data_IF_377037630277
#
_entry.id   IF_377037630277
#
_cell.length_a   1.000
_cell.length_b   1.000
_cell.length_c   1.000
_cell.angle_alpha   90.00
_cell.angle_beta   90.00
_cell.angle_gamma   90.00
#
_symmetry.space_group_name_H-M   'P 1'
#
loop_
_entity.id
_entity.type
_entity.pdbx_description
1 polymer ?
#
# COMPACT_ATOMS: atom_id res chain seq x y z
N UNK A 1 -62.69 -30.33 3.43
CA UNK A 1 -62.92 -28.76 3.24
C UNK A 1 -62.03 -27.54 3.32
N UNK A 2 -61.61 -27.39 2.56
CA UNK A 2 -60.88 -26.15 2.23
C UNK A 2 -61.71 -24.76 2.73
N UNK A 3 -60.52 -23.73 3.02
CA UNK A 3 -59.78 -23.22 2.13
C UNK A 3 -58.54 -22.46 2.97
N UNK A 4 -57.13 -21.98 2.67
CA UNK A 4 -56.79 -21.43 1.65
C UNK A 4 -57.09 -19.85 1.64
N UNK A 5 -56.02 -18.94 1.40
CA UNK A 5 -55.54 -17.28 1.08
C UNK A 5 -54.77 -16.80 2.42
N UNK A 6 -53.69 -15.72 1.51
CA UNK A 6 -52.58 -15.78 1.09
C UNK A 6 -52.17 -14.25 0.69
N UNK A 7 -51.31 -14.04 0.90
CA UNK A 7 -50.38 -12.55 0.70
C UNK A 7 -49.83 -11.91 1.80
N UNK A 8 -49.05 -11.09 1.78
CA UNK A 8 -47.36 -10.81 0.86
C UNK A 8 -46.58 -10.09 1.07
N UNK A 9 -45.30 -10.76 1.31
CA UNK A 9 -44.28 -9.72 0.50
C UNK A 9 -42.89 -10.51 1.09
N UNK A 10 -41.78 -11.23 0.07
CA UNK A 10 -40.80 -11.57 0.26
C UNK A 10 -40.44 -10.23 -0.81
N UNK A 11 -39.34 -9.88 -0.10
CA UNK A 11 -38.57 -8.86 -1.32
C UNK A 11 -37.26 -9.56 -1.61
N UNK A 12 -36.66 -10.20 -2.44
CA UNK A 12 -35.05 -10.45 -3.35
C UNK A 12 -35.69 -11.81 -4.16
N UNK A 13 -35.10 -11.25 -5.21
CA UNK A 13 -35.25 -12.69 -6.21
C UNK A 13 -33.39 -12.97 -6.59
N UNK A 14 -33.53 -14.08 -7.37
CA UNK A 14 -32.49 -14.47 -8.44
C UNK A 14 -31.36 -15.28 -7.63
N UNK A 15 -31.38 -16.68 -8.19
CA UNK A 15 -30.28 -17.46 -8.94
C UNK A 15 -29.43 -16.62 -9.45
N UNK A 16 -28.39 -16.64 -9.46
CA UNK A 16 -26.70 -16.33 -9.85
C UNK A 16 -26.04 -17.93 -9.59
N UNK A 17 -26.03 -19.09 -10.90
CA UNK A 17 -24.79 -20.09 -10.58
C UNK A 17 -24.06 -18.97 -11.12
N UNK A 18 -22.47 -18.73 -10.20
CA UNK A 18 -21.41 -18.64 -10.61
C UNK A 18 -20.53 -19.00 -9.57
N UNK A 19 -19.43 -19.84 -10.10
CA UNK A 19 -18.38 -19.97 -9.93
C UNK A 19 -18.18 -21.25 -8.37
N UNK A 20 -18.02 -22.68 -8.55
CA UNK A 20 -17.77 -23.72 -7.87
C UNK A 20 -15.57 -23.27 -8.17
N UNK A 21 -15.39 -22.35 -7.41
CA UNK A 21 -13.98 -22.35 -7.34
C UNK A 21 -13.16 -22.66 -5.30
N UNK A 22 -12.75 -23.84 -5.24
CA UNK A 22 -12.18 -23.65 -4.02
C UNK A 22 -11.14 -22.47 -4.31
N UNK A 23 -10.91 -21.52 -3.74
CA UNK A 23 -9.69 -20.42 -4.42
C UNK A 23 -9.23 -20.89 -3.20
N UNK A 24 -7.72 -21.31 -3.66
CA UNK A 24 -6.75 -21.63 -3.11
C UNK A 24 -6.60 -20.11 -1.49
N UNK A 25 -6.99 -20.91 -0.17
CA UNK A 25 -7.35 -19.96 0.42
C UNK A 25 -6.37 -19.33 2.00
N UNK A 26 -4.78 -18.88 1.06
CA UNK A 26 -3.82 -19.14 1.53
C UNK A 26 -3.64 -17.55 1.43
N UNK A 27 -3.02 -16.77 2.29
CA UNK A 27 -2.60 -15.32 2.39
C UNK A 27 -1.78 -14.67 1.45
N UNK A 28 -2.14 -14.17 0.38
CA UNK A 28 -0.99 -14.07 -0.95
C UNK A 28 -0.28 -12.23 -0.40
N UNK A 29 0.56 -11.65 -0.63
CA UNK A 29 1.21 -10.27 -0.88
C UNK A 29 0.22 -10.07 -1.97
N UNK A 30 -0.41 -8.44 -1.65
CA UNK A 30 -1.19 -7.67 -2.53
C UNK A 30 -0.46 -7.29 -3.73
N UNK A 31 1.11 -6.96 -3.51
CA UNK A 31 1.49 -6.54 -4.76
C UNK A 31 2.16 -7.35 -5.31
N UNK A 32 2.01 -9.10 -4.89
CA UNK A 32 2.32 -10.25 -5.91
C UNK A 32 1.37 -10.17 -6.89
N UNK A 33 0.19 -10.51 -6.10
CA UNK A 33 -1.45 -10.01 -6.75
C UNK A 33 -1.04 -9.16 -7.79
N UNK A 34 -0.94 -8.27 -7.56
CA UNK A 34 -0.76 -7.02 -8.61
C UNK A 34 0.20 -7.55 -9.61
N UNK A 35 1.23 -7.60 -9.57
CA UNK A 35 2.01 -8.22 -10.85
C UNK A 35 1.85 -9.13 -11.49
N UNK A 36 0.93 -10.28 -10.77
CA UNK A 36 0.45 -11.45 -12.11
C UNK A 36 0.13 -11.61 -13.22
N UNK A 37 -0.44 -9.89 -13.56
CA UNK A 37 -1.02 -9.68 -14.89
C UNK A 37 0.62 -9.43 -15.97
N UNK A 38 2.16 -9.65 -15.58
CA UNK A 38 2.64 -9.40 -16.21
C UNK A 38 3.90 -10.25 -15.60
N UNK A 39 3.39 -11.33 -15.16
CA UNK A 39 4.20 -12.82 -14.05
C UNK A 39 5.31 -12.70 -14.90
N UNK A 40 5.75 -13.09 -16.44
CA UNK A 40 7.03 -13.10 -16.57
C UNK A 40 8.07 -12.66 -15.81
N UNK A 41 9.46 -13.35 -16.76
CA UNK A 41 10.75 -12.68 -16.60
C UNK A 41 11.07 -11.53 -17.33
N UNK A 42 9.98 -11.81 -18.76
CA UNK A 42 9.95 -10.97 -19.78
C UNK A 42 8.75 -10.33 -20.53
N UNK A 43 8.06 -9.58 -19.79
CA UNK A 43 6.73 -9.17 -20.21
C UNK A 43 6.83 -8.20 -21.62
N UNK A 44 6.17 -9.33 -22.11
CA UNK A 44 5.51 -8.35 -23.39
C UNK A 44 5.01 -6.69 -23.41
N UNK A 45 5.21 -6.08 -24.19
CA UNK A 45 4.38 -4.38 -24.43
C UNK A 45 2.73 -4.67 -23.72
N UNK A 46 2.20 -5.57 -24.52
CA UNK A 46 1.09 -5.95 -23.90
C UNK A 46 0.52 -6.01 -22.44
N UNK A 47 1.53 -6.76 -21.65
CA UNK A 47 1.06 -6.96 -20.72
C UNK A 47 1.84 -5.84 -19.77
N UNK A 48 2.42 -5.36 -19.79
CA UNK A 48 2.78 -3.85 -19.52
C UNK A 48 1.55 -2.81 -19.58
N UNK A 49 1.33 -2.98 -20.53
CA UNK A 49 0.11 -2.04 -20.81
C UNK A 49 -0.95 -2.41 -20.42
N UNK A 50 -1.13 -3.88 -20.05
CA UNK A 50 -1.68 -4.30 -19.10
C UNK A 50 -2.31 -4.20 -17.90
N UNK A 51 -0.35 -4.27 -17.21
CA UNK A 51 -0.64 -4.26 -15.94
C UNK A 51 -0.63 -2.56 -15.55
N UNK A 52 -0.64 -1.63 -16.17
CA UNK A 52 -0.85 -0.25 -15.89
C UNK A 52 -2.39 0.38 -15.97
N UNK A 53 -2.52 -0.30 -16.90
CA UNK A 53 -4.57 0.02 -16.85
C UNK A 53 -5.26 -1.10 -15.96
N UNK A 54 -4.59 -1.76 -15.18
CA UNK A 54 -5.61 -3.01 -14.34
C UNK A 54 -6.34 -2.13 -13.46
N UNK A 55 -7.46 -2.09 -13.52
CA UNK A 55 -8.64 -1.30 -12.52
C UNK A 55 -8.58 -1.98 -11.01
N UNK A 56 -7.25 -1.34 -9.98
CA UNK A 56 -7.55 -2.05 -8.85
C UNK A 56 -8.28 -0.75 -7.84
N UNK A 57 -9.11 -1.44 -7.06
CA UNK A 57 -9.78 -0.94 -5.85
C UNK A 57 -9.08 -0.37 -4.83
N UNK A 58 -8.40 1.27 -5.35
CA UNK A 58 -7.61 1.82 -4.48
C UNK A 58 -8.26 1.87 -3.19
N UNK A 59 -9.31 2.56 -3.04
CA UNK A 59 -10.50 2.97 -1.96
C UNK A 59 -10.20 1.34 -0.86
N UNK A 60 -10.76 0.52 -1.54
CA UNK A 60 -10.71 -0.91 -0.79
C UNK A 60 -9.66 -1.24 -0.04
N UNK A 61 -8.45 -1.45 -1.41
CA UNK A 61 -7.14 -1.17 -0.49
C UNK A 61 -6.50 -0.63 0.97
N UNK A 62 -7.10 0.52 0.53
CA UNK A 62 -6.97 1.79 1.65
C UNK A 62 -7.26 1.02 2.94
N UNK A 63 -8.85 0.83 2.81
CA UNK A 63 -9.76 0.78 3.75
C UNK A 63 -9.04 -0.91 4.69
N UNK A 64 -8.60 -1.81 3.59
CA UNK A 64 -8.48 -2.75 4.14
C UNK A 64 -6.83 -2.58 4.84
N UNK A 65 -5.84 -1.59 4.34
CA UNK A 65 -4.52 -1.68 4.87
C UNK A 65 -4.69 -0.99 6.00
N UNK A 66 -6.15 0.31 7.06
CA UNK A 66 -6.76 0.55 7.59
C UNK A 66 -6.98 0.00 8.81
N UNK A 67 -7.99 -1.47 8.32
CA UNK A 67 -8.23 -2.30 9.49
C UNK A 67 -7.13 -3.31 9.63
N UNK A 68 -6.31 -3.86 8.77
CA UNK A 68 -5.08 -4.57 9.03
C UNK A 68 -4.41 -4.26 9.97
N UNK A 69 -3.79 -2.67 9.96
CA UNK A 69 -3.10 -1.73 11.20
C UNK A 69 -4.10 -1.91 12.21
N UNK A 70 -5.11 -1.76 12.49
CA UNK A 70 -6.26 -1.64 13.72
C UNK A 70 -6.20 -2.83 13.86
N UNK A 71 -6.42 -3.69 13.69
CA UNK A 71 -6.19 -5.53 13.75
C UNK A 71 -5.00 -6.09 14.46
N UNK A 72 -4.25 -5.86 13.82
CA UNK A 72 -2.52 -5.41 14.59
C UNK A 72 -2.48 -5.13 15.63
N UNK A 73 -3.08 -3.96 15.92
CA UNK A 73 -2.84 -2.79 17.36
C UNK A 73 -3.67 -4.08 18.24
N UNK A 74 -5.14 -4.69 17.83
CA UNK A 74 -5.86 -5.16 18.79
C UNK A 74 -4.98 -6.16 19.47
N UNK A 75 -4.38 -7.33 18.36
CA UNK A 75 -3.51 -8.70 18.52
C UNK A 75 -3.16 -8.27 19.42
N UNK A 76 -1.85 -7.01 19.25
CA UNK A 76 -0.85 -6.50 20.07
C UNK A 76 -1.01 -6.18 21.51
N UNK A 77 -2.63 -5.70 21.89
CA UNK A 77 -2.86 -5.49 23.02
C UNK A 77 -3.54 -6.82 24.01
N UNK A 78 -3.93 -7.42 23.28
CA UNK A 78 -4.62 -9.32 23.53
C UNK A 78 -3.55 -10.35 24.01
N UNK A 79 -1.75 -10.02 23.17
CA UNK A 79 -0.94 -11.10 23.60
C UNK A 79 -0.65 -11.20 24.99
N UNK A 80 -0.22 -12.07 25.20
CA UNK A 80 0.83 -12.38 26.20
C UNK A 80 2.01 -11.90 26.31
N UNK A 81 2.82 -11.61 27.39
CA UNK A 81 4.08 -11.30 27.10
C UNK A 81 4.86 -12.70 26.78
N UNK A 82 6.06 -13.03 25.75
CA UNK A 82 6.70 -13.91 25.07
C UNK A 82 5.78 -14.99 24.25
N UNK A 83 4.77 -14.32 24.05
CA UNK A 83 3.63 -14.54 22.53
C UNK A 83 4.61 -14.74 21.05
N UNK A 84 5.47 -15.67 21.38
CA UNK A 84 6.12 -15.66 19.46
C UNK A 84 5.13 -15.79 18.57
N UNK A 85 4.37 -16.42 18.67
CA UNK A 85 2.81 -16.73 17.64
C UNK A 85 2.17 -15.59 17.60
N UNK A 86 2.19 -14.86 18.51
CA UNK A 86 1.27 -12.93 18.36
C UNK A 86 1.91 -12.33 17.62
N UNK A 87 3.50 -12.01 18.16
CA UNK A 87 4.09 -11.79 17.17
C UNK A 87 4.06 -11.68 16.06
N UNK A 88 4.06 -13.36 15.15
CA UNK A 88 4.51 -13.40 13.94
C UNK A 88 3.11 -12.98 13.50
N UNK A 89 1.88 -13.48 13.89
CA UNK A 89 0.57 -12.74 13.68
C UNK A 89 0.77 -11.23 13.49
N UNK A 90 1.18 -10.63 14.48
CA UNK A 90 1.03 -9.59 13.98
C UNK A 90 2.02 -8.27 13.05
N UNK A 91 3.25 -8.68 12.94
CA UNK A 91 4.05 -9.08 11.70
C UNK A 91 3.59 -9.67 10.06
N UNK A 92 2.56 -10.26 10.40
CA UNK A 92 2.37 -10.71 9.18
C UNK A 92 1.11 -9.42 8.88
N UNK A 93 0.12 -9.13 9.60
CA UNK A 93 -1.00 -7.78 9.83
C UNK A 93 -0.33 -7.25 9.41
N UNK A 94 1.05 -6.46 9.74
CA UNK A 94 1.92 -5.39 9.27
C UNK A 94 2.84 -5.70 7.90
N UNK A 95 3.05 -6.41 7.38
CA UNK A 95 3.34 -6.90 6.34
C UNK A 95 2.38 -6.77 5.03
N UNK A 96 1.83 -7.06 5.38
CA UNK A 96 0.08 -7.10 4.79
C UNK A 96 -0.38 -5.96 4.44
N UNK A 97 -0.64 -4.98 5.45
CA UNK A 97 -0.99 -3.81 5.54
C UNK A 97 -0.44 -2.35 5.03
N UNK A 98 1.41 -2.69 5.11
CA UNK A 98 2.40 -2.07 4.34
C UNK A 98 2.28 -2.33 2.49
N UNK A 99 2.05 -3.74 2.34
CA UNK A 99 1.74 -3.94 0.93
C UNK A 99 0.62 -3.19 0.30
N UNK A 100 -0.38 -3.02 1.10
CA UNK A 100 -1.78 -2.26 0.59
C UNK A 100 -1.48 -1.21 0.61
N UNK A 101 -0.47 -0.14 1.54
CA UNK A 101 -0.08 1.20 1.66
C UNK A 101 0.83 0.93 0.07
N UNK A 102 1.73 0.35 -0.13
CA UNK A 102 2.56 0.33 -1.33
C UNK A 102 1.88 0.67 -2.67
N UNK A 103 1.16 -0.50 -2.57
CA UNK A 103 0.17 -0.45 -3.87
C UNK A 103 -0.87 0.94 -3.93
N UNK A 104 -1.08 1.66 -3.51
CA UNK A 104 -2.18 2.69 -2.99
C UNK A 104 -0.65 3.89 -3.37
N UNK A 105 0.58 4.02 -2.82
CA UNK A 105 0.93 4.99 -2.81
C UNK A 105 1.87 4.78 -4.02
N UNK A 106 1.93 3.91 -5.03
CA UNK A 106 2.36 3.47 -6.30
C UNK A 106 1.98 3.57 -7.23
N UNK A 107 0.62 3.34 -6.92
CA UNK A 107 -0.47 2.81 -8.40
C UNK A 107 -0.77 4.49 -8.79
N UNK A 108 -0.83 4.93 -9.92
CA UNK A 108 -1.37 6.19 -10.67
C UNK A 108 -2.49 6.52 -10.22
N UNK A 109 -2.23 7.92 -9.96
CA UNK A 109 -4.42 8.63 -9.84
C UNK A 109 -4.54 9.28 -10.59
N UNK A 110 -5.21 8.74 -11.83
CA UNK A 110 -5.49 8.87 -13.02
C UNK A 110 -7.12 9.10 -12.63
N UNK A 111 -8.02 8.60 -11.58
CA UNK A 111 -9.23 9.13 -11.37
C UNK A 111 -9.61 10.01 -9.85
N UNK A 112 -10.91 10.21 -9.44
CA UNK A 112 -10.73 10.43 -7.97
C UNK A 112 -10.81 9.86 -7.13
N UNK A 113 -11.05 8.64 -7.67
CA UNK A 113 -11.47 7.45 -6.43
C UNK A 113 -9.67 7.01 -5.96
N UNK A 114 -8.94 6.89 -6.85
CA UNK A 114 -7.40 7.00 -6.42
C UNK A 114 -6.73 8.23 -5.75
N UNK A 115 -7.25 8.97 -6.15
CA UNK A 115 -7.14 10.50 -5.52
C UNK A 115 -7.34 10.77 -4.00
N UNK A 116 -8.69 10.09 -4.00
CA UNK A 116 -9.23 10.18 -2.47
C UNK A 116 -8.53 8.96 -1.44
N UNK A 117 -8.49 8.12 -2.45
CA UNK A 117 -7.77 6.81 -1.29
C UNK A 117 -6.14 7.40 -0.84
N UNK A 118 -5.55 7.79 -1.75
CA UNK A 118 -4.27 8.56 -1.31
C UNK A 118 -4.22 9.47 -0.49
N UNK A 119 -4.81 10.81 -0.24
CA UNK A 119 -5.03 11.21 0.57
C UNK A 119 -5.84 10.74 1.91
N UNK A 120 -7.14 9.98 1.85
CA UNK A 120 -7.13 9.49 3.19
C UNK A 120 -5.94 8.66 3.73
N UNK A 121 -5.46 8.46 3.03
CA UNK A 121 -3.89 7.17 3.27
C UNK A 121 -2.87 8.20 4.52
N UNK A 122 -2.89 9.99 3.35
CA UNK A 122 -1.68 10.61 4.15
C UNK A 122 -2.28 10.87 5.19
N UNK A 123 -3.26 11.63 5.62
CA UNK A 123 -3.80 11.49 6.86
C UNK A 123 -4.00 11.13 7.81
N UNK A 124 -4.00 9.60 7.85
CA UNK A 124 -4.09 8.75 8.76
C UNK A 124 -3.00 7.45 9.00
N UNK A 125 -2.15 7.65 8.25
CA UNK A 125 -0.64 7.35 7.89
C UNK A 125 0.51 8.13 8.32
N UNK A 126 1.52 7.86 9.28
CA UNK A 126 2.56 8.63 9.87
C UNK A 126 2.88 9.37 11.46
N UNK A 127 3.66 9.59 11.36
CA UNK A 127 4.02 10.02 12.89
C UNK A 127 3.07 10.70 13.79
N UNK A 128 2.52 10.32 14.75
CA UNK A 128 1.62 10.48 15.80
C UNK A 128 2.18 11.34 16.32
N UNK A 129 2.55 12.63 16.00
CA UNK A 129 2.58 14.08 17.10
C UNK A 129 1.58 14.03 17.75
N UNK A 130 1.97 13.58 19.27
CA UNK A 130 1.12 14.36 20.17
C UNK A 130 0.36 15.53 20.69
N UNK A 131 -0.86 15.72 20.54
CA UNK A 131 -0.80 17.33 20.87
C UNK A 131 -0.09 17.36 22.14
N UNK A 132 0.62 18.82 21.63
CA UNK A 132 1.97 19.31 22.67
C UNK A 132 1.29 20.31 23.32
N UNK A 133 1.56 20.58 24.48
CA UNK A 133 0.88 21.94 25.42
C UNK A 133 1.15 23.44 24.39
N UNK A 134 0.69 24.49 24.74
CA UNK A 134 0.98 25.74 23.75
C UNK A 134 2.58 26.46 24.27
N UNK A 135 3.03 26.02 24.95
CA UNK A 135 4.28 26.52 24.85
C UNK A 135 5.56 25.70 25.21
N UNK A 136 5.42 24.67 24.04
CA UNK A 136 6.33 24.00 23.67
C UNK A 136 6.91 24.42 22.39
N UNK A 137 8.25 25.18 22.41
CA UNK A 137 8.73 25.45 20.78
C UNK A 137 9.55 24.04 20.53
N UNK A 138 8.40 23.59 19.34
CA UNK A 138 9.29 22.29 19.01
C UNK A 138 9.83 22.52 18.01
N UNK A 139 11.50 22.57 17.41
CA UNK A 139 12.24 21.89 16.25
C UNK A 139 11.62 20.50 16.25
N UNK A 140 11.33 20.17 15.24
CA UNK A 140 10.88 18.46 14.13
C UNK A 140 12.17 18.24 14.26
N UNK A 141 12.17 17.20 14.95
CA UNK A 141 13.54 16.67 14.28
C UNK A 141 14.05 16.22 13.07
N UNK A 142 14.61 15.93 12.71
CA UNK A 142 15.30 16.09 11.40
C UNK A 142 14.71 14.42 10.57
N UNK A 143 14.88 13.28 11.26
CA UNK A 143 14.34 12.01 11.19
C UNK A 143 12.68 12.02 11.28
N UNK A 144 12.19 12.74 11.74
CA UNK A 144 10.79 13.00 11.98
C UNK A 144 10.10 13.53 10.42
N UNK A 145 11.16 15.05 10.15
CA UNK A 145 10.92 15.54 9.02
C UNK A 145 11.04 15.56 7.98
N UNK A 146 12.14 14.09 8.12
CA UNK A 146 12.47 13.35 6.77
C UNK A 146 11.33 12.27 6.02
N UNK A 147 10.74 11.63 7.35
CA UNK A 147 9.57 10.60 7.04
C UNK A 147 8.18 11.54 6.77
N UNK A 148 7.86 12.45 7.01
CA UNK A 148 7.08 13.13 7.16
C UNK A 148 6.95 14.24 5.32
N UNK A 149 7.77 14.23 4.77
CA UNK A 149 8.37 14.80 3.61
C UNK A 149 7.80 13.21 2.56
N UNK A 150 8.57 12.09 3.17
CA UNK A 150 8.56 11.31 1.90
C UNK A 150 7.33 10.58 2.50
N UNK A 151 6.30 10.51 3.01
CA UNK A 151 4.97 10.50 3.40
C UNK A 151 4.14 11.15 2.10
N UNK A 152 3.73 12.54 2.57
CA UNK A 152 3.28 13.71 1.58
C UNK A 152 3.99 13.51 0.31
N UNK A 153 4.70 12.75 0.26
CA UNK A 153 5.51 12.58 -1.66
C UNK A 153 4.82 11.35 -1.98
N UNK A 154 5.17 10.29 -0.94
CA UNK A 154 4.22 8.81 -1.51
C UNK A 154 2.61 9.07 -2.18
N UNK A 155 2.06 9.74 -0.94
CA UNK A 155 0.65 10.27 -1.50
C UNK A 155 0.26 11.60 -2.13
N UNK A 156 0.66 11.82 -2.67
CA UNK A 156 1.36 13.60 -3.98
C UNK A 156 -0.09 13.20 -4.20
N UNK A 157 -1.06 14.47 -5.32
CA UNK A 157 -1.82 13.78 -5.42
C UNK A 157 -1.90 14.99 -7.22
N UNK A 158 -2.06 14.92 -8.17
CA UNK A 158 -2.27 15.83 -9.26
C UNK A 158 -3.03 16.90 -8.88
N UNK A 159 -2.56 18.90 -8.81
CA UNK A 159 -3.58 19.41 -8.36
C UNK A 159 -4.73 19.78 -8.84
N UNK A 160 -4.95 19.26 -9.91
CA UNK A 160 -6.10 19.28 -11.21
C UNK A 160 -7.03 18.08 -10.88
N UNK A 161 -7.05 16.95 -10.35
CA UNK A 161 -8.02 16.15 -10.17
C UNK A 161 -8.80 16.43 -8.57
N UNK A 162 -8.26 16.76 -8.05
CA UNK A 162 -9.73 16.98 -6.77
C UNK A 162 -10.68 18.28 -7.42
N UNK A 163 -11.80 17.88 -7.29
CA UNK A 163 -12.72 19.06 -7.46
C UNK A 163 -12.85 20.49 -6.21
N UNK A 164 -13.30 21.58 -6.21
CA UNK A 164 -12.69 22.16 -5.29
C UNK A 164 -13.45 21.72 -4.26
N UNK A 165 -12.76 22.07 -2.97
CA UNK A 165 -13.60 21.75 -1.74
C UNK A 165 -15.28 21.99 -1.52
N UNK A 166 -15.75 21.02 -1.30
CA UNK A 166 -17.69 21.40 -0.36
C UNK A 166 -16.94 22.78 0.66
N UNK A 167 -18.11 23.75 -0.16
CA UNK A 167 -18.26 25.04 0.77
C UNK A 167 -18.59 24.63 2.24
N UNK A 168 -17.30 25.06 3.60
CA UNK A 168 -18.23 24.77 4.57
C UNK A 168 -19.29 25.23 5.21
N UNK A 169 -20.31 24.29 5.94
CA UNK A 169 -21.60 24.69 6.44
C UNK A 169 -21.20 26.24 7.23
N UNK A 170 -22.53 26.80 6.64
CA UNK A 170 -22.85 27.95 7.64
C UNK A 170 -23.13 27.45 8.93
N UNK A 171 -23.07 28.67 9.93
CA UNK A 171 -23.93 28.19 11.44
C UNK A 171 -25.39 28.29 11.22
N UNK A 172 -26.05 28.70 10.16
CA UNK A 172 -27.68 28.33 10.44
C UNK A 172 -27.96 27.45 9.15
N UNK A 173 -26.92 26.19 9.21
CA UNK A 173 -27.33 25.30 8.10
C UNK A 173 -27.80 23.95 9.35
N UNK A 174 -28.82 23.77 8.75
CA UNK A 174 -29.54 22.27 9.29
C UNK A 174 -28.81 21.14 8.95
N UNK A 175 -28.67 20.03 9.63
CA UNK A 175 -28.02 18.88 9.17
C UNK A 175 -26.57 18.72 9.27
N UNK A 176 -25.86 19.74 10.20
CA UNK A 176 -25.00 19.54 10.06
C UNK A 176 -24.02 18.25 10.70
N UNK A 177 -24.76 17.53 11.34
CA UNK A 177 -24.26 15.45 12.15
C UNK A 177 -24.40 14.90 10.55
N UNK A 178 -25.14 15.39 9.45
CA UNK A 178 -24.56 14.23 7.70
C UNK A 178 -23.91 15.18 7.31
N UNK A 179 -23.09 16.12 7.26
CA UNK A 179 -22.42 17.29 6.99
C UNK A 179 -21.03 16.07 6.51
N UNK A 180 -20.90 15.96 4.94
CA UNK A 180 -19.44 15.11 5.52
C UNK A 180 -18.32 15.86 5.55
N UNK A 181 -17.71 15.48 6.86
CA UNK A 181 -15.89 15.84 7.34
C UNK A 181 -15.33 15.97 6.16
N UNK A 182 -15.30 14.31 5.50
CA UNK A 182 -14.02 14.62 4.42
C UNK A 182 -15.27 13.95 3.44
N UNK A 183 -14.16 13.70 2.32
CA UNK A 183 -15.05 13.31 1.08
C UNK A 183 -14.66 11.89 1.05
N UNK A 184 -14.08 11.24 1.60
CA UNK A 184 -14.24 9.64 1.64
C UNK A 184 -13.29 8.96 3.33
N UNK A 185 -14.05 8.65 4.15
CA UNK A 185 -13.79 8.60 5.87
C UNK A 185 -13.09 7.27 5.42
N UNK A 186 -12.18 6.58 5.56
CA UNK A 186 -10.92 5.78 5.65
C UNK A 186 -11.71 4.59 6.73
N UNK A 187 -11.68 5.11 7.41
CA UNK A 187 -12.83 4.31 9.03
C UNK A 187 -14.18 4.06 9.22
N UNK A 188 -15.42 4.95 8.20
CA UNK A 188 -16.04 4.69 8.13
C UNK A 188 -16.87 3.21 8.19
N UNK A 189 -17.81 2.66 8.63
CA UNK A 189 -17.61 1.51 9.11
C UNK A 189 -16.67 0.39 9.60
N UNK A 190 -15.61 0.76 10.19
CA UNK A 190 -14.10 0.07 10.66
C UNK A 190 -14.90 -0.44 11.74
N UNK A 191 -13.81 -1.41 12.61
CA UNK A 191 -14.47 -1.65 14.12
C UNK A 191 -13.13 -0.84 14.48
N UNK A 192 -13.65 -0.35 15.93
CA UNK A 192 -12.16 0.72 16.43
C UNK A 192 -11.15 -0.28 16.86
N UNK A 193 -9.62 0.59 16.37
CA UNK A 193 -8.63 -0.01 17.06
C UNK A 193 -8.60 -0.36 18.17
N UNK A 194 -9.55 0.45 19.24
CA UNK A 194 -9.35 -0.67 20.69
C UNK A 194 -10.37 -1.70 20.98
N UNK A 195 -10.02 -3.01 21.56
CA UNK A 195 -10.93 -4.12 21.84
C UNK A 195 -10.20 -5.34 21.21
N UNK A 196 -10.89 -6.36 21.73
CA UNK A 196 -10.32 -7.84 20.95
C UNK A 196 -10.07 -7.80 19.98
N UNK A 197 -9.37 -9.09 19.37
CA UNK A 197 -9.01 -8.80 17.87
C UNK A 197 -10.24 -9.37 17.46
N UNK A 198 -10.70 -8.88 16.18
CA UNK A 198 -11.81 -9.23 15.38
C UNK A 198 -11.90 -10.26 14.06
N UNK A 199 -10.58 -10.80 13.74
CA UNK A 199 -10.20 -12.01 12.66
C UNK A 199 -9.24 -12.13 12.87
N UNK A 200 -8.40 -11.93 13.32
CA UNK A 200 -7.08 -12.57 12.84
C UNK A 200 -6.66 -13.56 14.24
N UNK A 201 -7.70 -13.69 15.21
CA UNK A 201 -7.27 -14.54 16.23
C UNK A 201 -8.13 -16.17 15.80
N UNK A 202 -8.79 -15.91 14.73
CA UNK A 202 -9.50 -17.27 14.39
C UNK A 202 -8.23 -17.81 12.99
N UNK A 203 -7.25 -16.78 12.58
CA UNK A 203 -6.49 -17.78 11.53
C UNK A 203 -5.26 -17.45 11.54
N UNK A 204 -4.77 -17.39 13.22
CA UNK A 204 -3.25 -17.63 13.58
C UNK A 204 -2.24 -17.97 12.72
N UNK A 205 -2.69 -19.75 12.32
CA UNK A 205 -1.49 -20.43 11.50
C UNK A 205 -1.31 -19.60 10.16
N UNK A 206 -2.68 -19.32 9.42
CA UNK A 206 -2.34 -18.22 8.09
C UNK A 206 -1.43 -17.27 8.31
N UNK A 207 -1.71 -16.28 9.38
CA UNK A 207 -1.17 -15.18 9.60
C UNK A 207 0.47 -15.41 10.19
N UNK A 208 0.56 -15.99 10.59
CA UNK A 208 2.36 -16.41 11.60
C UNK A 208 2.75 -17.07 10.36
N UNK A 209 1.83 -18.30 9.42
CA UNK A 209 2.63 -18.56 7.95
C UNK A 209 3.20 -17.37 6.80
N UNK A 210 2.51 -16.53 6.92
CA UNK A 210 2.59 -15.89 5.83
C UNK A 210 3.79 -14.51 6.01
N UNK A 211 3.98 -14.35 7.83
CA UNK A 211 4.34 -13.63 8.20
C UNK A 211 5.82 -14.26 7.80
N UNK A 212 6.06 -15.49 8.00
CA UNK A 212 7.87 -16.19 7.57
C UNK A 212 7.92 -16.62 6.57
N UNK A 213 6.74 -16.67 5.40
CA UNK A 213 7.15 -16.90 4.19
C UNK A 213 7.70 -15.66 3.32
N UNK A 214 8.55 -15.51 3.46
CA UNK A 214 9.11 -14.42 2.84
C UNK A 214 9.84 -14.32 0.97
N UNK A 215 8.76 -13.46 0.38
CA UNK A 215 9.43 -13.64 -0.87
C UNK A 215 10.78 -13.95 -1.21
N UNK A 216 11.71 -14.51 -2.49
CA UNK A 216 13.07 -14.45 -2.88
C UNK A 216 13.21 -12.74 -3.30
N UNK A 217 13.92 -12.54 -2.32
CA UNK A 217 14.46 -10.69 -2.47
C UNK A 217 15.48 -10.84 -3.38
N UNK A 218 16.22 -11.40 -3.60
CA UNK A 218 17.33 -10.99 -4.62
C UNK A 218 16.78 -11.41 -5.94
N UNK A 219 15.88 -12.42 -6.33
CA UNK A 219 14.88 -12.11 -7.67
C UNK A 219 13.80 -10.91 -7.75
N UNK A 220 13.70 -10.82 -6.51
CA UNK A 220 12.73 -9.58 -6.72
C UNK A 220 13.65 -7.96 -6.87
N UNK A 221 15.03 -7.70 -6.39
CA UNK A 221 16.14 -6.92 -7.03
C UNK A 221 15.96 -7.06 -8.34
N UNK A 222 16.50 -8.49 -8.81
CA UNK A 222 16.76 -8.59 -10.77
C UNK A 222 15.93 -8.26 -11.40
N UNK A 223 14.45 -8.49 -10.64
CA UNK A 223 12.79 -7.86 -11.54
C UNK A 223 13.47 -6.62 -11.19
N UNK A 224 13.58 -5.76 -10.02
CA UNK A 224 13.37 -4.11 -10.21
C UNK A 224 14.48 -3.56 -11.29
N UNK A 225 15.26 -4.32 -11.25
CA UNK A 225 16.28 -3.34 -12.14
C UNK A 225 16.02 -4.07 -13.03
N UNK A 226 15.94 -5.20 -14.18
CA UNK A 226 15.29 -5.83 -15.09
C UNK A 226 14.20 -4.96 -15.96
N UNK A 227 13.24 -4.27 -15.08
CA UNK A 227 12.01 -3.42 -15.36
C UNK A 227 11.96 -2.11 -15.20
N UNK A 228 13.58 -1.61 -14.57
CA UNK A 228 13.59 -0.03 -15.09
C UNK A 228 14.93 -0.39 -16.03
N UNK A 229 15.30 -0.73 -16.40
CA UNK A 229 16.10 -1.28 -17.78
C UNK A 229 15.26 -1.42 -18.79
N UNK A 230 14.17 -1.89 -19.00
CA UNK A 230 12.94 -2.01 -20.14
C UNK A 230 12.53 -0.81 -20.07
N UNK A 231 11.94 0.22 -18.65
CA UNK A 231 11.10 1.23 -18.87
C UNK A 231 12.28 2.29 -20.07
N UNK A 232 13.60 2.32 -18.84
CA UNK A 232 14.18 3.43 -19.91
C UNK A 232 14.36 3.10 -21.89
N UNK A 233 14.85 1.78 -22.22
CA UNK A 233 14.23 1.33 -23.32
C UNK A 233 13.48 1.57 -23.95
N UNK A 234 11.86 1.21 -23.29
CA UNK A 234 10.73 1.91 -23.92
C UNK A 234 10.41 3.08 -24.07
N UNK A 235 11.26 3.93 -23.05
CA UNK A 235 11.33 5.28 -23.74
C UNK A 235 11.59 5.73 -24.46
N UNK A 236 13.22 5.52 -25.16
CA UNK A 236 14.21 5.72 -25.98
C UNK A 236 13.43 5.46 -27.85
N UNK A 237 12.93 4.13 -27.21
CA UNK A 237 12.35 3.70 -28.63
C UNK A 237 10.88 4.89 -29.02
N UNK A 238 9.92 5.14 -27.87
CA UNK A 238 9.36 6.00 -28.12
C UNK A 238 9.29 7.11 -28.39
N UNK A 239 10.57 7.37 -28.06
CA UNK A 239 11.32 8.88 -28.55
C UNK A 239 11.59 8.74 -29.76
N UNK A 240 11.75 8.05 -30.91
CA UNK A 240 11.87 7.70 -31.70
C UNK A 240 10.93 8.62 -32.66
N UNK A 241 9.71 8.37 -32.43
CA UNK A 241 8.21 8.86 -33.18
C UNK A 241 8.04 7.50 -33.76
N UNK A 242 7.96 6.23 -33.60
CA UNK A 242 7.29 4.72 -34.06
C UNK A 242 5.81 5.02 -33.93
N UNK A 243 4.95 5.13 -34.91
CA UNK A 243 3.08 5.21 -35.00
C UNK A 243 2.69 3.88 -33.52
N UNK A 244 3.42 3.57 -32.88
CA UNK A 244 2.61 2.88 -31.61
C UNK A 244 3.43 3.87 -30.50
N UNK A 245 4.17 5.14 -30.26
CA UNK A 245 5.21 5.38 -29.63
C UNK A 245 3.77 5.59 -28.16
N UNK A 246 2.84 5.95 -28.44
CA UNK A 246 1.66 6.01 -27.49
C UNK A 246 1.66 4.58 -26.69
N UNK A 247 1.19 3.32 -26.61
CA UNK A 247 1.60 2.48 -26.06
C UNK A 247 2.84 1.94 -25.77
N UNK A 248 3.90 2.38 -26.22
CA UNK A 248 5.56 2.15 -25.87
C UNK A 248 5.66 2.89 -24.62
N UNK A 249 5.00 4.13 -24.35
CA UNK A 249 5.18 5.07 -23.33
C UNK A 249 3.97 4.66 -22.18
N UNK A 250 3.12 4.15 -22.92
CA UNK A 250 2.00 3.30 -21.77
C UNK A 250 2.88 1.97 -20.86
N UNK A 251 3.72 1.20 -22.13
CA UNK A 251 4.37 -0.12 -21.30
C UNK A 251 5.59 1.07 -20.26
N UNK A 252 6.11 1.57 -20.74
CA UNK A 252 6.90 2.72 -20.05
C UNK A 252 6.92 2.52 -18.69
N UNK A 253 5.66 3.12 -18.59
CA UNK A 253 4.71 3.25 -17.14
C UNK A 253 4.70 2.08 -16.33
N UNK A 254 3.94 1.15 -17.26
CA UNK A 254 3.68 -0.20 -16.27
C UNK A 254 5.18 -0.85 -15.88
N UNK A 255 6.09 -0.84 -16.73
CA UNK A 255 7.67 -1.43 -16.05
C UNK A 255 7.97 -0.58 -15.38
N UNK A 256 7.70 0.62 -14.98
CA UNK A 256 8.59 1.42 -14.30
C UNK A 256 7.62 1.37 -12.82
N UNK A 257 6.41 1.30 -12.46
CA UNK A 257 5.08 0.36 -11.67
C UNK A 257 5.64 -0.53 -11.62
N UNK A 258 6.20 -2.09 -11.98
CA UNK A 258 6.14 -3.36 -11.58
C UNK A 258 7.89 -2.94 -11.01
N UNK A 259 8.57 -2.23 -11.38
CA UNK A 259 10.02 -2.26 -10.81
C UNK A 259 9.94 -1.44 -9.59
N UNK A 260 9.25 -0.29 -9.39
CA UNK A 260 8.75 0.24 -7.88
C UNK A 260 8.29 -0.61 -6.89
N UNK A 261 7.05 -1.57 -7.64
CA UNK A 261 6.52 -2.86 -6.87
C UNK A 261 7.63 -3.48 -6.34
N UNK A 262 8.49 -4.01 -7.07
CA UNK A 262 8.97 -5.03 -6.67
C UNK A 262 10.21 -4.57 -5.61
N UNK A 263 10.68 -3.30 -5.81
CA UNK A 263 11.53 -2.69 -4.96
C UNK A 263 10.62 -2.37 -3.18
N UNK A 264 9.56 -2.10 -3.50
CA UNK A 264 8.52 -2.16 -2.36
C UNK A 264 8.76 -3.66 -1.51
N UNK A 265 8.40 -4.45 -2.07
CA UNK A 265 8.23 -5.85 -1.89
C UNK A 265 9.64 -6.09 -0.76
N UNK A 266 11.20 -6.10 -1.49
CA UNK A 266 12.35 -6.16 -0.89
C UNK A 266 12.19 -5.34 0.04
N UNK A 267 11.47 -3.92 0.71
CA UNK A 267 11.74 -3.73 1.35
C UNK A 267 10.76 -3.29 2.59
N UNK A 268 9.16 -4.05 2.49
CA UNK A 268 8.67 -4.49 3.18
C UNK A 268 8.91 -5.85 3.89
N UNK A 269 9.34 -6.66 3.58
CA UNK A 269 9.51 -7.70 3.87
C UNK A 269 10.54 -8.10 5.05
N UNK A 270 10.40 -8.42 6.48
CA UNK A 270 11.39 -8.35 7.25
C UNK A 270 13.15 -8.85 6.95
N UNK A 271 14.17 -8.26 7.41
CA UNK A 271 15.79 -9.23 7.58
C UNK A 271 15.52 -9.82 8.42
N UNK A 272 15.72 -11.16 8.11
CA UNK A 272 16.14 -12.60 8.92
C UNK A 272 17.66 -12.84 9.00
N UNK A 273 18.68 -12.86 7.66
CA UNK A 273 19.85 -12.76 7.32
C UNK A 273 20.89 -11.35 7.05
N UNK A 274 22.18 -11.44 6.66
CA UNK A 274 22.91 -10.80 5.99
C UNK A 274 22.46 -10.48 4.66
N UNK A 275 22.42 -11.47 3.71
CA UNK A 275 22.16 -11.32 2.40
C UNK A 275 21.19 -10.88 2.20
N UNK A 276 19.69 -10.62 3.38
CA UNK A 276 18.75 -9.40 2.92
C UNK A 276 18.80 -8.11 3.24
N UNK A 277 19.85 -7.60 4.51
CA UNK A 277 20.20 -6.56 3.97
C UNK A 277 21.09 -5.82 3.25
N UNK A 278 22.13 -6.75 2.95
CA UNK A 278 22.43 -6.40 1.31
C UNK A 278 21.62 -6.23 0.29
N UNK A 279 21.03 -6.81 -0.13
CA UNK A 279 19.50 -6.90 -0.88
C UNK A 279 18.58 -5.54 -0.56
N UNK A 280 18.51 -5.08 0.39
CA UNK A 280 18.11 -3.92 0.61
C UNK A 280 18.84 -2.66 0.60
N UNK A 281 20.15 -2.66 0.52
CA UNK A 281 21.08 -1.54 0.48
C UNK A 281 21.50 -1.51 -0.81
N UNK A 282 21.03 -2.49 -1.81
CA UNK A 282 21.20 -2.49 -3.12
C UNK A 282 19.73 -1.73 -3.64
N UNK A 283 18.74 -1.90 -3.37
CA UNK A 283 17.65 -1.46 -3.73
C UNK A 283 17.39 0.14 -3.90
N UNK A 284 18.19 0.59 -2.26
CA UNK A 284 18.27 1.91 -2.00
C UNK A 284 19.89 2.80 -2.77
N UNK A 285 20.57 2.09 -3.07
CA UNK A 285 21.39 2.44 -4.65
C UNK A 285 20.77 2.46 -6.10
N UNK A 286 19.72 1.80 -5.88
CA UNK A 286 18.86 1.33 -7.34
C UNK A 286 17.92 2.61 -7.65
N UNK A 287 17.09 3.16 -6.17
CA UNK A 287 16.13 4.18 -6.26
C UNK A 287 16.91 5.33 -6.85
N UNK A 288 18.28 5.49 -5.59
CA UNK A 288 18.80 6.72 -5.74
C UNK A 288 19.37 7.15 -7.55
N UNK A 289 19.72 5.97 -7.77
CA UNK A 289 19.99 6.21 -9.45
C UNK A 289 18.73 6.34 -9.87
N UNK A 290 17.68 5.71 -9.44
CA UNK A 290 16.19 6.37 -10.39
C UNK A 290 16.05 7.63 -10.03
N UNK A 291 16.41 8.28 -9.02
CA UNK A 291 16.17 9.92 -8.56
C UNK A 291 16.67 10.70 -9.50
N UNK A 292 18.31 10.55 -9.36
CA UNK A 292 19.93 11.48 -10.62
C UNK A 292 18.71 11.12 -11.88
N UNK A 293 18.41 10.04 -12.17
CA UNK A 293 17.53 9.86 -13.85
C UNK A 293 16.14 11.05 -13.75
N UNK A 294 15.44 11.43 -13.18
CA UNK A 294 14.61 12.17 -12.87
C UNK A 294 13.22 10.98 -12.94
N UNK A 295 13.18 9.71 -12.73
CA UNK A 295 11.96 9.02 -12.00
C UNK A 295 11.03 10.10 -11.20
N UNK A 296 9.84 9.83 -10.98
CA UNK A 296 8.81 10.18 -10.83
C UNK A 296 8.70 10.83 -8.74
N UNK A 297 9.00 11.32 -8.14
CA UNK A 297 9.27 11.64 -6.91
C UNK A 297 8.27 11.29 -6.05
N UNK A 298 7.40 10.58 -6.41
CA UNK A 298 6.09 10.25 -5.48
C UNK A 298 6.25 8.99 -5.48
N UNK A 299 6.77 8.05 -6.49
CA UNK A 299 7.50 6.63 -6.69
C UNK A 299 8.53 6.35 -5.73
N UNK A 300 9.59 7.44 -6.20
CA UNK A 300 10.65 7.33 -5.03
C UNK A 300 10.20 7.63 -3.42
N UNK A 301 9.49 8.70 -3.29
CA UNK A 301 8.95 8.65 -1.84
C UNK A 301 8.00 7.27 -1.21
N UNK A 302 7.03 6.63 -1.84
CA UNK A 302 6.36 5.55 -1.81
C UNK A 302 7.45 5.02 -0.95
N UNK A 303 8.71 4.40 -1.59
CA UNK A 303 10.16 3.12 -1.53
C UNK A 303 10.00 3.65 0.27
N UNK A 304 10.37 4.82 -0.01
CA UNK A 304 11.33 5.59 1.13
C UNK A 304 10.49 5.51 2.34
N UNK A 305 8.53 5.97 2.25
CA UNK A 305 7.93 5.76 3.23
C UNK A 305 7.85 4.42 3.83
N UNK A 306 7.62 3.58 2.76
CA UNK A 306 7.13 2.13 2.98
C UNK A 306 8.60 1.52 3.82
N UNK A 307 9.29 1.35 3.63
CA UNK A 307 11.12 1.36 4.42
C UNK A 307 10.74 1.70 5.57
N UNK A 308 10.28 3.17 5.75
CA UNK A 308 10.45 3.82 7.25
C UNK A 308 9.18 3.22 7.97
N UNK A 309 8.12 2.84 7.48
CA UNK A 309 6.99 1.86 8.60
C UNK A 309 7.56 0.33 8.34
N UNK A 310 8.13 -0.35 7.44
CA UNK A 310 8.54 -1.24 7.82
C UNK A 310 9.69 -1.54 8.96
N UNK A 311 10.26 -0.88 9.26
CA UNK A 311 11.34 -0.86 10.34
C UNK A 311 10.79 -0.92 11.71
N UNK A 312 9.65 -0.82 11.77
CA UNK A 312 8.64 -1.46 12.80
C UNK A 312 7.79 -2.29 12.91
N UNK A 313 8.24 -3.61 11.73
CA UNK A 313 8.00 -4.40 12.01
C UNK A 313 8.13 -5.29 13.14
N UNK A 314 6.83 -6.08 13.92
CA UNK A 314 7.35 -6.96 15.08
C UNK A 314 8.02 -8.02 14.95
N UNK A 315 8.36 -8.39 14.07
CA UNK A 315 8.83 -10.00 14.14
C UNK A 315 10.63 -9.78 13.66
N UNK A 316 10.71 -8.24 13.46
CA UNK A 316 11.93 -7.83 13.26
C UNK A 316 12.70 -7.95 14.90
N UNK A 317 14.30 -9.09 14.63
CA UNK A 317 14.55 -8.05 16.22
C UNK A 317 15.28 -7.10 16.65
N UNK A 318 14.73 -6.47 18.28
CA UNK A 318 14.67 -5.35 18.92
C UNK A 318 16.04 -4.55 18.44
N UNK A 319 17.09 -5.18 17.79
CA UNK A 319 18.35 -4.85 17.28
C UNK A 319 18.21 -4.11 15.83
N UNK A 320 17.42 -4.74 15.19
CA UNK A 320 17.30 -4.65 13.74
C UNK A 320 17.48 -3.30 13.18
N UNK A 321 16.35 -2.38 13.93
CA UNK A 321 15.86 -1.04 13.80
C UNK A 321 17.30 0.18 13.29
N UNK A 322 18.40 -0.43 14.51
CA UNK A 322 19.95 0.56 13.96
C UNK A 322 19.94 0.18 12.71
N UNK A 323 20.40 -0.98 11.66
CA UNK A 323 20.59 -1.82 11.40
C UNK A 323 19.62 -1.56 9.90
N UNK A 324 18.65 -0.91 10.12
CA UNK A 324 17.68 -0.27 8.73
C UNK A 324 18.03 1.11 8.74
N UNK A 325 19.01 1.38 9.33
CA UNK A 325 19.23 2.95 8.48
C UNK A 325 19.97 3.04 7.00
N UNK A 326 19.58 3.58 6.37
CA UNK A 326 19.74 3.63 4.39
C UNK A 326 20.39 5.40 4.48
N UNK A 327 21.21 5.52 3.90
CA UNK A 327 21.41 6.51 3.01
C UNK A 327 20.87 6.87 1.92
N UNK A 328 19.46 7.98 1.64
CA UNK A 328 18.92 8.28 0.89
C UNK A 328 19.30 9.64 0.27
N UNK A 329 19.54 9.88 -1.19
CA UNK A 329 19.53 11.06 -1.69
C UNK A 329 18.43 11.75 -1.37
N UNK A 330 18.13 13.12 -0.90
CA UNK A 330 17.33 13.73 -0.78
C UNK A 330 16.09 14.67 -2.12
N UNK A 331 15.21 14.38 -1.97
CA UNK A 331 14.37 14.63 -3.09
C UNK A 331 14.27 15.43 -3.35
N UNK A 332 15.03 16.14 -4.47
CA UNK A 332 14.99 17.26 -5.26
C UNK A 332 13.84 17.82 -5.86
#
# INVERSE_FOLDING_TARGET
>A
MTKKNEGGRSLAPRNSKAIDEPADTSLRDPIAVAMEVAAGDDPSVAELVALRRQPLDLKNAARNAKNLHSEEFRVWLARESGDDIGEAVCGGLEIMSISLIALVALWPADDLDAAEAKLALDQRTGVQLHKREKDFESGLEAQTARRIRWRRGAFAVPALILPPAPVAPQSDDRGLSSWPLERFDLVEHLPKRGGPPAFAHTQVVEWSRFARSAPDLDALLQRANKMFETCDRLLELAGRGPGNASELLTAAEGARLMGYLAACQVMIWPIHNRDALATKKQVVALINRRGEVGDPASMQSAVRHVTAESAWIKTLPYDARDRLTFDWNELV
#
